data_IF_575580110176
#
_entry.id   IF_575580110176
#
_cell.length_a   1.000
_cell.length_b   1.000
_cell.length_c   1.000
_cell.angle_alpha   90.00
_cell.angle_beta   90.00
_cell.angle_gamma   90.00
#
_symmetry.space_group_name_H-M   'P 1'
#
loop_
_entity.id
_entity.type
_entity.pdbx_description
1 polymer ?
#
# COMPACT_ATOMS: atom_id res chain seq x y z
N UNK A 1 13.59 -14.17 -28.28
CA UNK A 1 13.03 -14.26 -27.36
C UNK A 1 13.03 -12.88 -26.50
N UNK A 2 12.46 -11.78 -27.59
CA UNK A 2 12.74 -10.43 -26.85
C UNK A 2 11.54 -10.03 -25.83
N UNK A 3 12.27 -9.33 -24.57
CA UNK A 3 11.37 -8.34 -23.67
C UNK A 3 10.82 -7.36 -24.59
N UNK A 4 9.53 -7.41 -25.14
CA UNK A 4 9.10 -6.26 -25.45
C UNK A 4 8.71 -5.17 -24.55
N UNK A 5 9.61 -4.20 -24.84
CA UNK A 5 9.12 -3.11 -23.77
C UNK A 5 7.88 -2.22 -24.26
N UNK A 6 6.86 -3.25 -23.54
CA UNK A 6 5.30 -2.50 -23.34
C UNK A 6 5.39 -1.22 -21.96
N UNK A 7 5.81 -0.20 -22.10
CA UNK A 7 5.71 0.55 -21.21
C UNK A 7 4.40 1.38 -21.98
N UNK A 8 3.25 0.54 -21.54
CA UNK A 8 2.25 1.51 -21.90
C UNK A 8 1.97 3.49 -20.96
N UNK A 9 2.30 3.67 -21.75
CA UNK A 9 2.60 4.94 -20.69
C UNK A 9 0.66 5.63 -20.30
N UNK A 10 -0.19 4.36 -19.61
CA UNK A 10 -0.66 4.75 -18.31
C UNK A 10 -0.56 5.90 -17.49
N UNK A 11 -0.75 7.27 -17.90
CA UNK A 11 -0.57 8.13 -16.32
C UNK A 11 -0.83 7.38 -15.28
N UNK A 12 0.52 7.02 -14.35
CA UNK A 12 0.62 6.39 -12.82
C UNK A 12 0.27 7.69 -12.22
N UNK A 13 -1.10 7.29 -11.50
CA UNK A 13 -1.32 8.84 -10.87
C UNK A 13 -0.28 8.65 -9.49
N UNK A 14 0.34 9.87 -9.86
CA UNK A 14 0.88 10.18 -8.78
C UNK A 14 0.50 10.90 -8.00
N UNK A 15 1.00 10.96 -6.20
CA UNK A 15 0.32 11.14 -4.98
C UNK A 15 1.35 12.27 -4.54
N UNK A 16 1.02 13.25 -4.44
CA UNK A 16 1.75 14.63 -3.35
C UNK A 16 1.51 14.54 -2.32
N UNK A 17 2.58 15.33 -1.32
CA UNK A 17 2.57 15.18 0.16
C UNK A 17 1.13 16.42 -0.03
N UNK A 18 0.10 16.30 0.58
CA UNK A 18 -1.53 17.02 1.05
C UNK A 18 -1.99 16.60 0.05
N UNK A 19 -2.15 15.62 -0.98
CA UNK A 19 -3.06 15.68 -1.53
C UNK A 19 -4.12 14.42 -0.85
N UNK A 20 -5.31 14.28 -1.14
CA UNK A 20 -6.20 13.66 -0.28
C UNK A 20 -6.07 11.72 -0.43
N UNK A 21 -5.76 10.90 0.18
CA UNK A 21 -5.39 9.59 -0.27
C UNK A 21 -6.89 8.96 -0.08
N UNK A 22 -8.03 9.52 0.92
CA UNK A 22 -8.74 8.52 0.93
C UNK A 22 -9.64 8.00 0.06
N UNK A 23 -10.11 8.27 -1.33
CA UNK A 23 -10.84 8.66 -2.26
C UNK A 23 -9.97 7.36 -3.13
N UNK A 24 -8.66 7.30 -3.03
CA UNK A 24 -7.56 6.87 -3.80
C UNK A 24 -7.18 5.35 -4.23
N UNK A 25 -8.13 4.39 -3.48
CA UNK A 25 -8.25 2.97 -3.39
C UNK A 25 -9.72 2.25 -3.63
N UNK A 26 -9.88 2.67 -4.94
CA UNK A 26 -11.47 2.38 -5.54
C UNK A 26 -11.40 1.21 -7.06
N UNK A 27 -11.59 0.21 -6.75
CA UNK A 27 -12.40 -0.87 -5.97
C UNK A 27 -12.10 -0.68 -4.24
N UNK A 28 -12.69 -1.48 -3.67
CA UNK A 28 -12.03 -2.33 -2.49
C UNK A 28 -10.79 -2.96 -2.20
N UNK A 29 -9.73 -3.12 -1.54
CA UNK A 29 -8.99 -4.30 -1.68
C UNK A 29 -9.42 -5.49 -0.99
N UNK A 30 -9.52 -6.31 -1.28
CA UNK A 30 -9.80 -7.81 -1.03
C UNK A 30 -8.85 -8.25 0.43
N UNK A 31 -8.86 -8.64 1.34
CA UNK A 31 -8.08 -9.46 2.57
C UNK A 31 -8.25 -10.89 2.81
N UNK A 32 -7.39 -11.42 3.51
CA UNK A 32 -7.27 -12.57 3.62
C UNK A 32 -8.53 -13.45 4.07
N UNK A 33 -9.01 -12.84 5.13
CA UNK A 33 -10.26 -13.38 5.52
C UNK A 33 -11.79 -13.41 4.81
N UNK A 34 -11.21 -12.52 3.55
CA UNK A 34 -12.43 -12.32 2.61
C UNK A 34 -13.22 -11.15 3.18
N UNK A 35 -13.00 -10.17 3.68
CA UNK A 35 -13.78 -8.96 3.89
C UNK A 35 -12.72 -7.78 2.79
N UNK A 36 -13.81 -7.25 2.44
CA UNK A 36 -13.08 -5.75 1.65
C UNK A 36 -12.95 -4.19 2.46
N UNK A 37 -11.54 -3.77 2.21
CA UNK A 37 -11.52 -2.74 3.00
C UNK A 37 -11.21 -1.75 1.96
N UNK A 38 -11.91 -0.39 2.34
CA UNK A 38 -10.88 1.23 1.81
C UNK A 38 -10.59 1.56 2.51
N UNK A 39 -9.60 2.53 2.18
CA UNK A 39 -9.49 3.52 3.02
C UNK A 39 -9.77 4.44 4.17
N UNK A 40 -11.61 4.20 3.94
CA UNK A 40 -12.06 5.05 4.95
C UNK A 40 -12.70 4.42 5.75
N UNK A 41 -12.09 3.07 6.18
CA UNK A 41 -12.25 2.55 7.77
C UNK A 41 -11.45 2.82 8.16
N UNK A 42 -10.07 3.78 7.93
CA UNK A 42 -9.19 4.36 8.90
C UNK A 42 -9.11 5.84 9.14
N UNK A 43 -9.82 6.75 8.55
CA UNK A 43 -10.52 7.82 8.35
C UNK A 43 -10.38 8.09 9.78
N UNK A 44 -9.44 9.63 10.46
CA UNK A 44 -9.02 10.18 11.76
C UNK A 44 -7.83 9.02 12.48
N UNK A 45 -7.62 8.38 12.12
CA UNK A 45 -5.77 7.43 12.52
C UNK A 45 -5.06 7.65 11.40
N UNK A 46 -3.63 7.68 12.08
CA UNK A 46 -2.46 8.22 11.31
C UNK A 46 -2.40 6.74 10.86
N UNK A 47 -1.94 6.42 9.37
CA UNK A 47 -1.67 5.10 8.90
C UNK A 47 -0.48 4.97 7.71
N UNK A 48 -0.04 3.97 7.94
CA UNK A 48 1.12 3.81 7.09
C UNK A 48 0.62 2.33 6.03
N UNK A 49 0.33 3.42 4.55
CA UNK A 49 0.14 2.12 3.44
C UNK A 49 1.19 1.86 3.42
N UNK A 50 1.66 0.32 3.13
CA UNK A 50 2.54 -0.29 2.44
C UNK A 50 2.46 -1.29 1.60
N UNK A 51 3.06 -0.92 0.27
CA UNK A 51 3.30 -1.70 -0.88
C UNK A 51 4.22 -2.73 -0.89
N UNK A 52 4.05 -4.30 -0.84
CA UNK A 52 5.12 -4.88 -1.04
C UNK A 52 4.58 -6.27 -1.45
N UNK A 53 5.41 -7.26 -1.47
CA UNK A 53 5.56 -8.69 -2.37
C UNK A 53 6.36 -9.64 -1.18
N UNK A 54 5.99 -10.88 -1.55
CA UNK A 54 6.66 -11.97 -0.76
C UNK A 54 8.19 -12.41 -1.48
N UNK A 55 8.30 -12.17 -2.12
CA UNK A 55 9.52 -12.22 -3.49
C UNK A 55 10.54 -10.67 -3.25
N UNK A 56 9.82 -9.73 -2.64
CA UNK A 56 10.39 -8.81 -2.55
C UNK A 56 12.01 -8.67 -1.33
N UNK A 57 12.91 -8.78 -1.51
CA UNK A 57 14.05 -8.69 -0.79
C UNK A 57 14.47 -7.32 -0.11
N UNK A 58 14.30 -6.06 -0.55
CA UNK A 58 14.62 -5.14 0.36
C UNK A 58 13.65 -4.99 1.65
N UNK A 59 11.62 -5.38 1.18
CA UNK A 59 10.99 -5.06 1.79
C UNK A 59 10.94 -6.45 2.90
N UNK A 60 11.61 -7.63 2.99
CA UNK A 60 11.98 -8.49 3.59
C UNK A 60 12.93 -7.81 5.19
N UNK A 61 13.93 -6.56 4.47
CA UNK A 61 14.63 -6.49 5.90
C UNK A 61 13.83 -5.39 6.58
N UNK A 62 13.07 -4.71 5.66
CA UNK A 62 12.18 -3.76 6.30
C UNK A 62 11.00 -4.45 7.05
N UNK A 63 10.70 -5.28 7.07
CA UNK A 63 9.00 -5.45 7.82
C UNK A 63 9.26 -5.55 9.27
N UNK A 64 10.96 -6.27 9.69
CA UNK A 64 10.74 -6.18 11.52
C UNK A 64 10.55 -5.32 11.67
N UNK A 65 10.98 -4.24 11.19
CA UNK A 65 11.07 -2.79 11.27
C UNK A 65 9.63 -1.72 11.81
N UNK A 66 8.93 -2.29 10.99
CA UNK A 66 7.73 -2.23 10.96
C UNK A 66 6.74 -2.91 11.55
N UNK A 67 6.94 -3.99 12.19
CA UNK A 67 6.44 -4.65 12.96
C UNK A 67 6.96 -3.70 14.30
N UNK A 68 7.68 -3.61 14.94
CA UNK A 68 8.20 -3.14 15.67
C UNK A 68 7.10 -1.67 16.23
N UNK A 69 7.21 -0.89 14.71
CA UNK A 69 6.71 0.28 14.50
C UNK A 69 4.97 0.14 14.77
N UNK A 70 4.61 -0.80 14.44
CA UNK A 70 3.00 -0.94 14.83
C UNK A 70 3.37 -1.35 16.30
N UNK A 71 3.89 -1.95 16.56
CA UNK A 71 3.14 -2.43 18.33
C UNK A 71 3.64 -1.59 19.07
N UNK A 72 4.81 -0.38 18.67
CA UNK A 72 5.16 0.89 19.49
C UNK A 72 3.77 1.74 19.40
N UNK A 73 2.95 1.98 18.30
CA UNK A 73 2.01 2.76 18.45
C UNK A 73 0.42 2.21 18.18
N UNK A 74 0.25 1.13 19.21
CA UNK A 74 -0.75 0.33 19.16
C UNK A 74 -1.54 0.63 20.02
N UNK A 75 -2.02 2.16 19.86
CA UNK A 75 -3.78 2.52 20.54
C UNK A 75 -5.03 1.86 20.53
#
# INVERSE_FOLDING_TARGET
>A
MTVSEKRSAARIPHFNVGDNAWESLTPPLPSLNGEAYTLDHWKGKVILLNFWASWCAPCQYEIPKLIELQEKYKT
#
